data_IF_888567046031
#
_entry.id   IF_888567046031
#
_cell.length_a   1.000
_cell.length_b   1.000
_cell.length_c   1.000
_cell.angle_alpha   90.00
_cell.angle_beta   90.00
_cell.angle_gamma   90.00
#
_symmetry.space_group_name_H-M   'P 1'
#
loop_
_entity.id
_entity.type
_entity.pdbx_description
1 polymer ?
#
# COMPACT_ATOMS: atom_id res chain seq x y z
N UNK A 1 15.91 -22.09 -1.00
CA UNK A 1 15.56 -20.72 -0.14
C UNK A 1 13.89 -21.08 0.25
N UNK A 2 14.39 -21.58 1.39
CA UNK A 2 13.13 -22.70 2.24
C UNK A 2 12.17 -21.47 2.72
N UNK A 3 12.29 -20.51 3.53
CA UNK A 3 11.51 -19.61 4.08
C UNK A 3 10.30 -19.31 3.68
N UNK A 4 10.01 -18.89 2.20
CA UNK A 4 8.84 -18.61 1.44
C UNK A 4 8.12 -19.41 1.52
N UNK A 5 8.37 -21.08 1.21
CA UNK A 5 7.24 -22.24 1.80
C UNK A 5 6.52 -22.21 2.87
N UNK A 6 7.53 -22.21 4.33
CA UNK A 6 6.90 -22.13 5.32
C UNK A 6 5.74 -21.43 5.79
N UNK A 7 5.96 -19.47 4.81
CA UNK A 7 4.68 -18.83 5.19
C UNK A 7 3.73 -18.95 4.56
N UNK A 8 3.64 -19.62 2.88
CA UNK A 8 2.65 -20.00 2.29
C UNK A 8 1.87 -21.12 2.90
N UNK A 9 2.94 -22.41 2.84
CA UNK A 9 2.23 -23.27 3.78
C UNK A 9 1.64 -23.17 4.90
N UNK A 10 1.72 -22.20 6.19
CA UNK A 10 1.12 -21.61 7.22
C UNK A 10 -0.18 -20.99 6.65
N UNK A 11 -0.14 -19.68 5.84
CA UNK A 11 -1.07 -19.02 5.16
C UNK A 11 -1.74 -20.03 4.31
N UNK A 12 -1.25 -21.02 3.88
CA UNK A 12 -2.57 -22.04 3.35
C UNK A 12 -3.30 -23.06 4.05
N UNK A 13 -2.61 -23.73 5.23
CA UNK A 13 -3.28 -24.24 5.99
C UNK A 13 -4.15 -23.79 7.12
N UNK A 14 -3.87 -22.35 7.35
CA UNK A 14 -4.49 -21.41 7.82
C UNK A 14 -5.93 -20.86 7.34
N UNK A 15 -5.94 -21.20 5.82
CA UNK A 15 -7.07 -20.38 5.15
C UNK A 15 -7.98 -21.49 4.77
N UNK A 16 -7.80 -23.06 5.10
CA UNK A 16 -8.49 -24.28 4.65
C UNK A 16 -9.43 -24.10 5.81
N UNK A 17 -10.36 -23.94 6.33
CA UNK A 17 -11.15 -24.50 7.92
C UNK A 17 -11.27 -25.69 7.67
N UNK A 18 -10.36 -26.63 8.35
CA UNK A 18 -10.51 -28.27 7.96
C UNK A 18 -12.29 -28.78 9.47
N UNK A 19 -13.04 -28.74 8.83
CA UNK A 19 -14.18 -29.22 10.05
C UNK A 19 -14.17 -29.84 10.58
N UNK A 20 -12.68 -30.48 10.63
CA UNK A 20 -12.84 -31.65 12.27
C UNK A 20 -11.79 -31.13 12.98
N UNK A 21 -11.45 -29.57 13.47
CA UNK A 21 -11.31 -28.47 14.15
C UNK A 21 -12.19 -27.80 14.94
N UNK A 22 -13.32 -28.39 15.28
CA UNK A 22 -14.05 -27.65 16.42
C UNK A 22 -13.63 -27.53 17.93
N UNK A 23 -11.85 -27.50 18.15
CA UNK A 23 -11.33 -27.65 19.29
C UNK A 23 -12.09 -26.08 19.92
N UNK A 24 -12.57 -26.29 20.84
CA UNK A 24 -12.82 -24.77 21.73
C UNK A 24 -11.87 -23.77 21.84
N UNK A 25 -11.42 -22.64 21.06
CA UNK A 25 -10.00 -22.00 21.13
C UNK A 25 -9.62 -21.53 22.53
N UNK A 26 -8.35 -21.90 23.05
CA UNK A 26 -8.08 -21.28 24.13
C UNK A 26 -8.43 -19.87 24.65
N UNK A 27 -8.42 -19.65 25.98
CA UNK A 27 -8.62 -18.07 26.16
C UNK A 27 -7.44 -17.34 25.61
N UNK A 28 -6.04 -17.79 25.42
CA UNK A 28 -5.13 -17.04 24.96
C UNK A 28 -5.24 -16.97 23.40
N UNK A 29 -5.59 -18.06 22.79
CA UNK A 29 -5.34 -17.63 21.10
C UNK A 29 -6.64 -16.72 20.91
N UNK A 30 -7.78 -16.46 21.87
CA UNK A 30 -8.76 -15.61 21.42
C UNK A 30 -7.76 -14.12 21.81
N UNK A 31 -7.25 -14.15 23.07
CA UNK A 31 -7.05 -12.73 23.50
C UNK A 31 -5.91 -12.38 22.55
N UNK A 32 -4.79 -13.01 22.12
CA UNK A 32 -4.06 -13.13 20.93
C UNK A 32 -4.91 -12.76 19.39
N UNK A 33 -5.90 -13.67 19.20
CA UNK A 33 -6.36 -13.13 17.93
C UNK A 33 -7.35 -11.94 18.20
N UNK A 34 -7.72 -11.46 19.19
CA UNK A 34 -8.56 -10.06 19.42
C UNK A 34 -7.25 -8.99 19.31
N UNK A 35 -6.01 -9.13 19.78
CA UNK A 35 -4.69 -8.41 19.88
C UNK A 35 -4.26 -8.08 18.51
N UNK A 36 -3.86 -9.38 18.16
CA UNK A 36 -3.48 -8.84 16.71
C UNK A 36 -4.79 -8.37 16.16
N UNK A 37 -5.93 -8.48 16.12
CA UNK A 37 -6.80 -7.99 14.89
C UNK A 37 -7.05 -6.26 15.25
N UNK A 38 -6.79 -6.33 16.27
CA UNK A 38 -6.39 -4.60 16.91
C UNK A 38 -5.32 -3.94 16.45
N UNK A 39 -4.29 -5.15 16.44
CA UNK A 39 -2.88 -4.04 15.88
C UNK A 39 -2.91 -4.11 14.62
N UNK A 40 -3.46 -4.92 14.16
CA UNK A 40 -3.57 -5.29 12.35
C UNK A 40 -4.40 -4.03 11.70
N UNK A 41 -5.31 -3.37 12.81
CA UNK A 41 -6.60 -2.63 12.45
C UNK A 41 -5.93 -1.19 12.68
N UNK A 42 -5.25 -1.09 13.67
CA UNK A 42 -4.16 0.07 14.00
C UNK A 42 -3.23 0.28 12.94
N UNK A 43 -2.35 -0.58 12.69
CA UNK A 43 -1.51 -0.83 11.37
C UNK A 43 -1.62 -0.08 10.04
N UNK A 44 -3.46 -0.46 9.93
CA UNK A 44 -3.89 -0.15 8.77
C UNK A 44 -4.24 0.83 8.44
N UNK A 45 -4.88 1.45 9.69
CA UNK A 45 -5.16 3.16 9.85
C UNK A 45 -4.05 4.07 9.73
N UNK A 46 -2.99 3.27 10.61
CA UNK A 46 -1.77 4.39 10.17
C UNK A 46 -1.03 4.21 8.55
N UNK A 47 -0.92 3.12 8.19
CA UNK A 47 -0.47 2.70 6.62
C UNK A 47 -1.55 3.63 5.77
N UNK A 48 -3.19 3.78 5.93
CA UNK A 48 -3.75 4.58 5.70
C UNK A 48 -3.60 6.17 5.39
N UNK A 49 -3.31 6.73 6.78
CA UNK A 49 -3.39 8.13 6.78
C UNK A 49 -1.50 8.29 6.03
N UNK A 50 -0.51 7.35 6.25
CA UNK A 50 0.51 7.36 6.03
C UNK A 50 0.40 7.46 4.18
N UNK A 51 -0.16 7.12 3.71
CA UNK A 51 -0.63 6.86 2.39
C UNK A 51 -0.76 8.13 1.82
N UNK A 52 -1.86 8.56 2.61
CA UNK A 52 -2.63 9.85 1.60
C UNK A 52 -1.69 11.14 2.16
N UNK A 53 -0.96 11.58 3.54
CA UNK A 53 -0.17 12.47 3.69
C UNK A 53 1.24 12.74 2.77
N UNK A 54 1.81 11.19 2.21
CA UNK A 54 2.60 11.30 1.08
C UNK A 54 2.69 11.24 -0.19
N UNK A 55 1.87 11.01 -0.58
CA UNK A 55 0.67 11.44 -1.84
C UNK A 55 0.31 13.01 -1.66
N UNK A 56 -0.13 13.70 -0.76
CA UNK A 56 -0.15 15.06 -0.89
C UNK A 56 1.07 15.82 -0.93
N UNK A 57 2.23 15.11 -0.29
CA UNK A 57 3.33 15.62 -0.51
C UNK A 57 4.11 15.54 -1.08
N UNK A 58 4.23 14.28 -1.82
CA UNK A 58 4.36 14.39 -3.64
C UNK A 58 4.15 15.19 -4.71
N UNK A 59 2.42 15.10 -4.17
CA UNK A 59 1.83 16.03 -5.40
C UNK A 59 2.28 17.53 -5.33
N UNK A 60 2.35 18.40 -3.63
CA UNK A 60 2.31 19.71 -3.37
C UNK A 60 3.97 20.17 -3.78
N UNK A 61 4.97 19.01 -3.87
CA UNK A 61 6.27 19.20 -4.38
C UNK A 61 6.81 19.69 -5.73
N UNK A 62 5.84 18.47 -6.59
CA UNK A 62 5.63 18.57 -8.08
C UNK A 62 4.95 19.89 -8.35
N UNK A 63 3.27 20.49 -7.48
CA UNK A 63 2.21 21.27 -8.11
C UNK A 63 3.26 23.02 -7.77
N UNK A 64 4.09 22.85 -6.23
CA UNK A 64 4.27 24.67 -5.98
C UNK A 64 5.96 24.59 -6.58
N UNK A 65 6.28 23.77 -8.13
CA UNK A 65 7.74 23.99 -8.21
C UNK A 65 8.83 24.14 -7.91
N UNK A 66 8.54 23.83 -6.03
CA UNK A 66 9.76 23.22 -5.37
C UNK A 66 10.29 22.41 -5.74
N UNK A 67 10.11 21.03 -6.45
CA UNK A 67 10.78 20.04 -7.11
C UNK A 67 11.62 20.50 -8.52
N UNK A 68 11.68 21.98 -8.53
CA UNK A 68 12.79 22.13 -9.51
C UNK A 68 14.79 22.55 -8.63
N UNK A 69 14.19 22.70 -7.19
CA UNK A 69 15.05 22.96 -6.23
C UNK A 69 15.41 21.99 -5.61
N UNK A 70 16.89 21.71 -5.71
CA UNK A 70 17.66 20.83 -4.47
C UNK A 70 17.30 21.27 -2.82
N UNK A 71 15.89 20.99 -2.37
CA UNK A 71 15.57 21.47 -1.27
C UNK A 71 15.95 19.93 -0.05
N UNK A 72 16.08 20.65 0.99
CA UNK A 72 15.69 19.22 2.28
C UNK A 72 14.77 18.36 2.24
N UNK A 73 13.17 19.19 1.59
CA UNK A 73 11.61 18.87 2.01
C UNK A 73 12.00 17.45 0.50
N UNK A 74 12.65 18.09 -0.32
CA UNK A 74 12.89 16.80 -1.40
C UNK A 74 13.72 15.51 -1.32
N UNK A 75 14.64 16.08 -0.64
CA UNK A 75 15.71 15.13 -0.37
C UNK A 75 14.81 13.60 0.45
N UNK A 76 14.48 14.73 1.92
CA UNK A 76 13.16 13.90 2.93
C UNK A 76 12.07 12.70 1.62
N UNK A 77 11.39 13.44 0.83
CA UNK A 77 10.43 12.78 -0.04
C UNK A 77 11.16 11.86 -0.85
N UNK A 78 12.43 11.78 -0.86
CA UNK A 78 12.48 10.88 -1.52
C UNK A 78 13.28 9.65 -0.96
N UNK A 79 13.48 9.68 0.44
CA UNK A 79 14.67 8.76 0.88
C UNK A 79 12.96 8.24 1.50
N UNK A 80 11.91 8.54 1.59
CA UNK A 80 10.73 7.89 2.49
C UNK A 80 10.24 7.06 0.95
N UNK A 81 10.47 7.40 0.16
CA UNK A 81 10.12 6.74 -1.23
C UNK A 81 9.85 4.72 -0.82
N UNK A 82 11.16 4.55 -1.16
CA UNK A 82 11.33 3.11 -0.71
C UNK A 82 10.68 2.25 0.63
N UNK A 83 10.39 3.38 1.93
CA UNK A 83 10.16 2.49 3.28
C UNK A 83 8.62 2.68 3.08
N UNK A 84 7.84 3.80 2.38
CA UNK A 84 6.65 3.88 1.76
C UNK A 84 5.96 2.74 0.78
N UNK A 85 6.72 2.33 -0.37
CA UNK A 85 6.78 1.57 -1.11
C UNK A 85 6.70 -0.02 0.00
N UNK A 86 7.43 -0.08 0.36
CA UNK A 86 7.26 -1.18 1.41
C UNK A 86 6.33 -1.60 2.30
N UNK A 87 6.14 -0.06 2.73
CA UNK A 87 4.04 -0.08 3.77
C UNK A 87 3.07 -0.18 2.83
N UNK A 88 3.04 0.13 1.19
CA UNK A 88 2.14 -0.08 1.07
C UNK A 88 1.85 -1.89 0.45
N UNK A 89 3.11 -2.67 -0.08
CA UNK A 89 3.05 -3.72 -0.19
C UNK A 89 2.83 -4.22 1.10
N UNK A 90 2.97 -3.99 2.47
CA UNK A 90 2.62 -4.95 3.69
C UNK A 90 0.82 -4.82 3.84
N UNK A 91 0.06 -3.39 2.88
CA UNK A 91 -0.61 -2.56 3.31
C UNK A 91 -1.51 -3.82 2.93
N UNK A 92 -1.48 -4.42 1.07
CA UNK A 92 -1.86 -4.81 0.23
C UNK A 92 -1.84 -6.26 0.24
N UNK A 93 -0.91 -6.64 0.97
CA UNK A 93 -0.48 -8.27 1.90
C UNK A 93 -1.87 -8.56 2.99
N UNK A 94 -1.65 -7.66 4.03
CA UNK A 94 -3.04 -7.53 4.96
C UNK A 94 -3.83 -7.82 4.49
N UNK A 95 -4.35 -6.58 3.37
CA UNK A 95 -5.74 -6.60 2.98
C UNK A 95 -6.36 -8.03 2.06
N UNK A 96 -5.10 -8.21 1.55
CA UNK A 96 -5.63 -9.87 0.86
C UNK A 96 -5.61 -11.04 1.98
N UNK A 97 -4.82 -10.77 3.08
CA UNK A 97 -5.58 -11.85 4.06
C UNK A 97 -6.37 -11.90 4.65
N UNK A 98 -6.74 -10.32 4.74
CA UNK A 98 -8.32 -10.77 5.72
C UNK A 98 -9.22 -10.68 4.52
N UNK A 99 -9.04 -10.44 3.53
CA UNK A 99 -10.57 -10.71 2.75
C UNK A 99 -10.41 -12.20 2.83
N UNK A 100 -9.30 -13.30 2.22
CA UNK A 100 -9.10 -14.55 2.92
C UNK A 100 -10.01 -15.26 4.19
N UNK A 101 -9.24 -14.86 5.39
CA UNK A 101 -9.75 -15.37 6.54
C UNK A 101 -11.38 -14.73 6.89
N UNK A 102 -11.71 -13.40 6.79
CA UNK A 102 -13.45 -13.22 7.09
C UNK A 102 -14.34 -13.47 6.33
N UNK A 103 -14.26 -13.49 4.57
CA UNK A 103 -15.20 -13.31 3.71
C UNK A 103 -16.02 -11.93 3.76
N UNK A 104 -14.99 -10.63 4.41
CA UNK A 104 -15.98 -9.58 4.76
C UNK A 104 -15.02 -8.94 3.55
N UNK A 105 -17.16 -9.05 3.08
CA UNK A 105 -16.51 -7.88 1.65
C UNK A 105 -15.59 -6.53 2.21
N UNK A 106 -14.16 -6.09 1.38
CA UNK A 106 -13.33 -5.16 1.93
C UNK A 106 -13.61 -4.01 1.69
N UNK A 107 -14.56 -3.15 2.68
CA UNK A 107 -15.27 -1.65 3.37
C UNK A 107 -13.33 -0.81 3.09
N UNK A 108 -12.98 -1.68 2.62
CA UNK A 108 -11.67 -0.48 2.12
C UNK A 108 -11.15 0.32 1.64
N UNK A 109 -11.74 1.24 1.24
CA UNK A 109 -11.19 2.48 0.02
C UNK A 109 -9.76 2.35 -0.56
N UNK A 110 -9.12 1.02 -0.49
CA UNK A 110 -7.79 1.06 -1.10
C UNK A 110 -7.60 1.28 -2.54
N UNK A 111 -9.04 1.29 -3.07
CA UNK A 111 -8.85 1.11 -4.78
C UNK A 111 -8.73 2.77 -5.00
N UNK A 112 -9.02 3.56 -3.73
CA UNK A 112 -9.45 5.08 -4.15
C UNK A 112 -7.87 5.37 -4.37
N UNK A 113 -7.06 4.90 -3.46
CA UNK A 113 -5.29 5.40 -3.12
C UNK A 113 -4.74 5.16 -4.83
N UNK A 114 -4.90 3.91 -5.21
CA UNK A 114 -4.35 3.70 -6.64
C UNK A 114 -4.76 4.53 -7.22
N UNK A 115 -6.27 4.77 -7.42
CA UNK A 115 -6.61 5.78 -8.32
C UNK A 115 -6.17 7.48 -8.23
N UNK A 116 -5.56 7.92 -7.26
CA UNK A 116 -5.06 9.04 -6.78
C UNK A 116 -3.76 9.19 -7.32
N UNK A 117 -2.81 8.28 -7.40
CA UNK A 117 -1.68 7.98 -7.43
C UNK A 117 -1.56 8.02 -9.41
N UNK A 118 -2.89 7.47 -10.17
CA UNK A 118 -2.79 7.31 -11.37
C UNK A 118 -2.78 8.50 -11.59
N UNK A 119 -4.38 9.13 -11.10
CA UNK A 119 -4.71 10.63 -11.54
C UNK A 119 -3.68 11.34 -11.17
N UNK A 120 -3.00 11.31 -10.35
CA UNK A 120 -1.98 12.51 -9.67
C UNK A 120 -0.53 12.50 -10.86
N UNK A 121 -0.18 10.84 -11.25
CA UNK A 121 0.18 10.62 -12.85
C UNK A 121 -0.22 11.60 -13.84
N UNK A 122 -1.51 11.23 -14.54
CA UNK A 122 -2.40 11.56 -15.71
C UNK A 122 -2.03 13.15 -15.36
N UNK A 123 -2.25 13.88 -14.19
CA UNK A 123 -2.75 15.02 -14.44
C UNK A 123 -0.98 15.91 -14.30
N UNK A 124 0.51 15.48 -13.57
CA UNK A 124 1.35 15.74 -13.74
C UNK A 124 1.91 15.95 -15.37
N UNK A 125 1.75 14.74 -16.15
CA UNK A 125 1.87 14.43 -16.95
C UNK A 125 1.89 15.42 -18.31
N UNK A 126 0.22 15.95 -18.18
CA UNK A 126 -0.84 16.54 -19.03
C UNK A 126 -0.23 18.45 -18.82
N UNK A 127 0.17 18.28 -17.25
CA UNK A 127 1.04 19.45 -16.92
C UNK A 127 2.55 20.11 -17.29
N UNK A 128 3.18 18.44 -17.66
CA UNK A 128 4.37 18.92 -18.52
C UNK A 128 4.10 18.70 -19.83
N UNK A 129 3.43 18.37 -20.44
CA UNK A 129 3.31 18.57 -21.56
C UNK A 129 2.69 20.19 -22.34
N UNK A 130 1.97 20.61 -21.35
CA UNK A 130 0.96 21.62 -21.80
C UNK A 130 2.07 23.12 -21.58
N UNK A 131 2.34 22.94 -20.47
CA UNK A 131 3.02 24.37 -19.80
C UNK A 131 4.45 23.78 -19.51
N UNK A 132 5.31 24.96 -20.30
CA UNK A 132 6.70 25.01 -20.41
C UNK A 132 7.32 24.87 -19.06
N UNK A 133 6.84 25.52 -17.66
CA UNK A 133 7.13 25.77 -16.43
C UNK A 133 6.93 24.84 -15.59
N UNK A 134 6.52 23.18 -15.81
CA UNK A 134 6.69 21.98 -15.54
C UNK A 134 7.47 21.03 -16.45
N UNK A 135 8.55 20.77 -15.47
CA UNK A 135 9.65 19.81 -16.42
C UNK A 135 9.51 18.65 -16.38
N UNK A 136 10.08 18.18 -16.90
CA UNK A 136 10.87 16.26 -16.47
C UNK A 136 11.66 16.57 -15.18
N UNK A 137 11.17 16.38 -14.09
CA UNK A 137 11.97 16.65 -12.41
C UNK A 137 12.39 15.21 -11.99
N UNK A 138 13.31 15.24 -11.43
CA UNK A 138 13.63 13.89 -10.13
C UNK A 138 11.95 13.69 -9.48
N UNK A 139 11.19 14.62 -9.41
CA UNK A 139 10.16 14.60 -8.66
C UNK A 139 8.81 13.45 -9.15
N UNK A 140 9.16 14.34 -10.84
CA UNK A 140 8.17 13.56 -11.84
C UNK A 140 9.11 12.22 -12.01
N UNK A 141 9.69 11.61 -12.06
CA UNK A 141 10.43 10.24 -11.93
C UNK A 141 10.15 9.31 -10.87
N UNK A 142 10.08 10.40 -10.00
CA UNK A 142 9.50 9.76 -8.55
C UNK A 142 7.89 9.34 -8.26
N UNK A 143 7.28 10.64 -8.91
CA UNK A 143 5.32 10.24 -9.50
C UNK A 143 5.34 9.02 -9.94
N UNK A 144 6.03 9.13 -11.12
CA UNK A 144 6.26 7.76 -12.19
C UNK A 144 6.11 6.58 -11.66
N UNK A 145 7.52 6.16 -11.06
CA UNK A 145 7.95 4.99 -10.57
C UNK A 145 6.83 4.50 -9.40
N UNK A 146 6.54 5.46 -8.72
CA UNK A 146 5.29 5.18 -7.08
C UNK A 146 4.10 4.67 -7.88
N UNK A 147 3.54 5.86 -9.02
CA UNK A 147 2.33 4.98 -9.79
C UNK A 147 2.44 3.77 -10.17
N UNK A 148 3.58 3.46 -10.84
CA UNK A 148 3.33 2.08 -11.59
C UNK A 148 4.10 1.12 -10.60
N UNK A 149 4.60 0.97 -9.55
CA UNK A 149 4.84 0.28 -8.53
C UNK A 149 3.47 0.10 -7.92
N UNK A 150 2.63 1.04 -7.76
CA UNK A 150 1.63 1.00 -6.94
C UNK A 150 0.58 0.48 -7.86
N UNK A 151 0.41 0.18 -9.33
CA UNK A 151 -0.32 -0.05 -10.03
C UNK A 151 -0.14 -1.95 -9.93
N UNK A 152 1.50 -1.98 -10.39
CA UNK A 152 1.74 -3.31 -10.31
C UNK A 152 1.25 -4.11 -8.80
N UNK A 153 1.17 -3.94 -7.67
CA UNK A 153 0.98 -4.17 -6.35
C UNK A 153 -0.81 -4.81 -6.72
N UNK A 154 -1.41 -3.31 -7.29
CA UNK A 154 -2.66 -3.68 -7.10
C UNK A 154 -3.54 -4.52 -7.98
N UNK A 155 -2.90 -4.41 -8.85
CA UNK A 155 -3.21 -5.85 -10.31
C UNK A 155 -2.64 -7.15 -10.04
N UNK A 156 -1.58 -6.89 -8.80
CA UNK A 156 -0.91 -8.25 -8.44
C UNK A 156 -1.75 -8.55 -7.25
N UNK A 157 -2.61 -7.74 -6.48
CA UNK A 157 -3.61 -7.98 -5.50
C UNK A 157 -5.40 -8.24 -6.29
N UNK A 158 -5.36 -8.06 -7.33
CA UNK A 158 -6.30 -8.06 -8.26
C UNK A 158 -6.61 -9.05 -9.21
N UNK A 159 -5.57 -9.79 -9.88
CA UNK A 159 -5.47 -11.10 -10.68
C UNK A 159 -5.76 -12.07 -9.77
N UNK A 160 -5.24 -12.12 -8.60
CA UNK A 160 -5.06 -13.20 -7.35
C UNK A 160 -6.68 -13.44 -6.64
N UNK A 161 -7.71 -12.87 -7.65
CA UNK A 161 -9.10 -13.55 -7.70
C UNK A 161 -9.02 -15.01 -7.09
N UNK A 162 -9.63 -15.61 -5.78
CA UNK A 162 -9.69 -16.96 -5.44
C UNK A 162 -10.49 -17.96 -6.34
#
# INVERSE_FOLDING_TARGET
MVWWRDTTEYIYETGIEDPAKNSAKSFWERVNDIFFQETVDALFFFLGVFTYIYLFAVAFLYLSGVSSFDSVASKIIKALAEPYLGAVGIYTILKETRKRRYALSSRHWGEFFVLAWLGLLALCSILTVIFPFYTFTRTLELIITLSLSIGIIYIGSAVHRP
#
